data_IF_785241906200
#
_entry.id   IF_785241906200
#
_cell.length_a   1.000
_cell.length_b   1.000
_cell.length_c   1.000
_cell.angle_alpha   90.00
_cell.angle_beta   90.00
_cell.angle_gamma   90.00
#
_symmetry.space_group_name_H-M   'P 1'
#
loop_
_entity.id
_entity.type
_entity.pdbx_description
1 polymer ?
#
# COMPACT_ATOMS: atom_id res chain seq x y z
N UNK A 1 11.12 5.63 -7.65
CA UNK A 1 10.62 4.39 -7.30
C UNK A 1 9.12 3.89 -7.21
N UNK A 2 8.92 3.36 -7.85
CA UNK A 2 7.56 3.27 -8.62
C UNK A 2 6.32 2.94 -7.90
N UNK A 3 5.21 3.07 -8.20
CA UNK A 3 4.00 2.99 -6.96
C UNK A 3 3.19 1.46 -7.27
N UNK A 4 2.20 0.72 -6.82
CA UNK A 4 1.82 -0.33 -6.87
C UNK A 4 0.18 -0.11 -6.56
N UNK A 5 -0.45 -0.97 -6.50
CA UNK A 5 -1.88 -1.30 -6.52
C UNK A 5 -2.19 -1.97 -5.51
N UNK A 6 -2.71 -1.64 -4.34
CA UNK A 6 -3.37 -2.36 -3.38
C UNK A 6 -4.73 -2.24 -3.53
N UNK A 7 -5.80 -2.98 -3.51
CA UNK A 7 -7.50 -3.16 -3.05
C UNK A 7 -7.65 -3.56 -1.71
N UNK A 8 -8.39 -3.19 -1.09
CA UNK A 8 -8.79 -3.56 -0.01
C UNK A 8 -10.40 -4.45 -0.04
N UNK A 9 -10.78 -5.40 0.79
CA UNK A 9 -11.69 -6.14 0.43
C UNK A 9 -12.89 -5.78 0.94
N UNK A 10 -12.43 -4.64 1.97
CA UNK A 10 -13.93 -3.79 2.61
C UNK A 10 -14.24 -2.42 2.13
N UNK A 11 -13.59 -2.06 1.16
CA UNK A 11 -14.11 -0.68 0.42
C UNK A 11 -13.56 -1.07 -0.92
N UNK A 12 -14.88 -0.46 -1.66
CA UNK A 12 -14.87 -1.00 -3.36
C UNK A 12 -13.50 -0.07 -3.55
N UNK A 13 -12.71 0.89 -3.17
CA UNK A 13 -11.30 1.75 -3.51
C UNK A 13 -9.80 1.13 -3.75
N UNK A 14 -9.48 1.24 -4.56
CA UNK A 14 -8.02 0.99 -4.63
C UNK A 14 -7.39 1.83 -4.99
N UNK A 15 -6.12 1.11 -4.11
CA UNK A 15 -5.12 2.66 -3.42
C UNK A 15 -4.06 2.47 -4.84
N UNK A 16 -3.37 3.47 -5.19
CA UNK A 16 -1.95 3.78 -5.54
C UNK A 16 -0.44 3.60 -4.03
N UNK A 17 0.08 2.75 -3.95
CA UNK A 17 1.36 2.83 -2.99
C UNK A 17 2.71 3.30 -2.87
N UNK A 18 2.92 4.56 -2.94
CA UNK A 18 4.24 4.43 -3.23
C UNK A 18 5.14 4.74 -1.83
N UNK A 19 6.19 4.25 -2.41
CA UNK A 19 7.06 3.09 -1.09
C UNK A 19 8.21 4.41 -1.42
N UNK A 20 9.07 5.13 -0.05
CA UNK A 20 10.46 6.10 -0.13
C UNK A 20 10.69 5.95 1.01
N UNK A 21 11.37 4.92 1.58
CA UNK A 21 11.35 4.74 2.80
C UNK A 21 12.30 6.13 3.11
N UNK A 22 11.82 6.40 4.81
CA UNK A 22 10.75 5.91 5.64
C UNK A 22 9.43 5.71 5.15
N UNK A 23 8.96 6.36 4.41
CA UNK A 23 7.64 6.89 4.38
C UNK A 23 7.00 5.74 3.13
N UNK A 24 5.64 5.70 3.99
CA UNK A 24 4.64 4.68 2.43
C UNK A 24 3.67 6.07 2.55
N UNK A 25 2.96 6.04 0.91
CA UNK A 25 2.01 7.15 0.94
C UNK A 25 0.79 6.06 0.17
N UNK A 26 -0.45 6.50 0.85
CA UNK A 26 -1.12 5.61 -0.09
C UNK A 26 -2.12 6.67 -0.68
N UNK A 27 -2.63 7.12 -1.68
CA UNK A 27 -3.33 7.43 -2.59
C UNK A 27 -4.38 6.69 -3.21
N UNK A 28 -5.94 7.28 -3.04
CA UNK A 28 -6.35 6.71 -3.40
C UNK A 28 -6.64 6.44 -5.24
N UNK A 29 -6.77 5.64 -5.87
CA UNK A 29 -6.29 4.98 -7.36
C UNK A 29 -7.01 6.03 -8.42
N UNK A 30 -8.71 6.26 -7.71
CA UNK A 30 -9.68 6.90 -8.85
C UNK A 30 -8.83 8.71 -8.96
N UNK A 31 -8.68 9.54 -7.92
CA UNK A 31 -7.74 10.51 -7.78
C UNK A 31 -6.75 10.48 -8.06
N UNK A 32 -6.01 9.79 -7.89
CA UNK A 32 -4.22 9.54 -8.93
C UNK A 32 -4.63 9.59 -10.39
N UNK A 33 -5.23 8.74 -11.02
CA UNK A 33 -6.23 8.70 -12.20
C UNK A 33 -6.37 10.18 -12.52
N UNK A 34 -7.79 11.12 -11.63
CA UNK A 34 -7.95 11.96 -11.73
C UNK A 34 -7.10 13.44 -11.95
N UNK A 35 -6.12 13.41 -11.22
CA UNK A 35 -5.11 14.47 -10.82
C UNK A 35 -3.76 14.52 -10.72
N UNK A 36 -3.21 13.12 -10.89
CA UNK A 36 -1.63 12.37 -10.90
C UNK A 36 -0.92 12.96 -9.85
N UNK A 37 0.24 13.64 -9.90
CA UNK A 37 0.76 13.67 -8.38
C UNK A 37 0.62 15.20 -7.89
N UNK A 38 -0.61 15.20 -7.98
CA UNK A 38 -1.48 16.61 -7.20
C UNK A 38 -2.23 15.80 -6.57
N UNK A 39 -2.47 14.64 -6.78
CA UNK A 39 -3.46 13.73 -5.41
C UNK A 39 -3.11 13.52 -4.24
N UNK A 40 -3.64 14.57 -3.37
CA UNK A 40 -3.09 13.90 -1.84
C UNK A 40 -3.76 12.80 -1.38
N UNK A 41 -2.69 11.85 -0.67
CA UNK A 41 -2.48 10.68 0.02
C UNK A 41 -3.58 10.86 0.62
N UNK A 42 -4.78 9.86 0.99
CA UNK A 42 -5.53 9.55 2.15
C UNK A 42 -4.38 8.69 3.09
N UNK A 43 -3.93 8.28 3.02
CA UNK A 43 -3.28 7.88 4.25
C UNK A 43 -1.37 7.85 4.47
N UNK A 44 -1.04 8.36 5.03
CA UNK A 44 0.97 8.18 5.30
C UNK A 44 1.35 7.61 6.53
N UNK A 45 2.65 6.94 5.96
CA UNK A 45 2.96 6.12 7.28
C UNK A 45 4.68 6.68 7.17
N UNK A 46 4.53 6.80 8.19
CA UNK A 46 6.39 6.86 8.85
C UNK A 46 6.92 5.58 9.41
N UNK A 47 8.39 5.30 9.21
CA UNK A 47 9.02 4.40 9.84
C UNK A 47 10.18 4.81 10.53
N UNK A 48 10.34 4.90 12.23
CA UNK A 48 11.35 5.31 13.07
C UNK A 48 12.03 4.08 13.33
N UNK A 49 13.58 4.49 12.69
CA UNK A 49 14.31 3.26 13.10
C UNK A 49 14.99 3.58 14.32
N UNK A 50 15.09 4.73 15.06
CA UNK A 50 16.23 4.97 15.79
C UNK A 50 16.27 3.94 16.72
N UNK A 51 15.57 2.84 16.97
CA UNK A 51 15.77 2.03 18.32
C UNK A 51 15.69 0.46 17.50
N UNK A 52 15.90 0.92 15.84
CA UNK A 52 16.61 -0.63 15.31
C UNK A 52 17.63 -1.54 16.40
N UNK A 53 19.06 -0.38 16.54
CA UNK A 53 20.17 -1.01 16.66
C UNK A 53 20.28 -1.48 18.08
N UNK A 54 19.26 -0.42 18.58
CA UNK A 54 19.60 -0.73 20.14
C UNK A 54 18.45 -1.33 20.65
N UNK A 55 17.42 -1.70 20.49
CA UNK A 55 16.12 -2.13 21.36
C UNK A 55 15.96 -3.37 20.10
N UNK A 56 16.24 -3.65 18.97
CA UNK A 56 15.57 -4.55 18.15
C UNK A 56 14.09 -3.75 17.68
N UNK A 57 13.88 -2.61 17.66
CA UNK A 57 12.05 -2.40 17.22
C UNK A 57 12.31 -1.24 16.05
N UNK A 58 11.61 -1.00 15.45
CA UNK A 58 10.93 -0.13 14.67
C UNK A 58 9.55 0.51 15.19
N UNK A 59 9.49 1.66 15.29
CA UNK A 59 7.72 2.22 15.60
C UNK A 59 7.54 2.84 14.17
N UNK A 60 5.99 2.72 14.07
CA UNK A 60 5.35 2.91 13.01
C UNK A 60 4.25 4.06 13.30
N UNK A 61 4.19 5.19 12.66
CA UNK A 61 2.89 6.26 13.08
C UNK A 61 2.08 6.27 11.40
N UNK A 62 0.90 5.95 11.30
CA UNK A 62 -0.08 6.02 10.17
C UNK A 62 -0.78 7.07 10.48
N UNK A 63 -0.90 8.18 9.85
CA UNK A 63 -1.60 9.33 9.81
C UNK A 63 -2.88 9.23 8.71
N UNK A 64 -3.92 9.32 9.35
CA UNK A 64 -4.98 9.37 8.17
C UNK A 64 -5.57 10.73 8.21
N UNK A 65 -5.12 11.00 6.46
CA UNK A 65 -5.90 12.83 6.38
C UNK A 65 -6.95 12.56 5.93
N UNK A 66 -7.45 11.67 5.18
CA UNK A 66 -9.32 11.92 4.60
C UNK A 66 -9.79 10.82 5.11
N UNK A 67 -10.08 11.31 6.61
CA UNK A 67 -10.90 10.45 7.64
C UNK A 67 -12.64 10.44 7.36
N UNK A 68 -12.69 11.22 6.22
CA UNK A 68 -14.39 10.49 5.78
C UNK A 68 -14.22 9.90 4.37
N UNK A 69 -12.97 9.21 4.35
CA UNK A 69 -12.88 8.25 3.06
C UNK A 69 -12.01 6.72 3.49
N UNK A 70 -11.66 7.04 4.77
CA UNK A 70 -10.85 5.77 4.75
C UNK A 70 -10.58 5.69 6.71
N UNK A 71 -11.30 4.87 7.29
CA UNK A 71 -11.45 4.64 8.75
C UNK A 71 -10.14 3.86 8.68
N UNK A 72 -9.71 4.59 10.78
CA UNK A 72 -9.03 3.74 11.02
C UNK A 72 -8.70 2.10 10.79
N UNK A 73 -9.36 1.46 11.08
CA UNK A 73 -9.37 -0.08 11.09
C UNK A 73 -8.85 -0.04 9.60
N UNK A 74 -9.43 0.65 8.39
CA UNK A 74 -8.69 0.39 7.30
C UNK A 74 -7.76 0.64 6.78
N UNK A 75 -7.35 1.50 7.67
CA UNK A 75 -5.85 1.92 6.90
C UNK A 75 -4.79 1.20 8.03
N UNK A 76 -4.97 0.86 9.48
CA UNK A 76 -4.62 -0.31 10.00
C UNK A 76 -4.14 -1.50 8.86
N UNK A 77 -5.63 -1.78 8.22
CA UNK A 77 -5.92 -3.04 7.30
C UNK A 77 -4.70 -2.73 6.25
N UNK A 78 -4.95 -1.36 5.77
CA UNK A 78 -3.71 -1.26 4.30
C UNK A 78 -2.76 -1.59 4.50
N UNK A 79 -2.21 -0.88 5.70
CA UNK A 79 -0.70 -1.04 6.06
C UNK A 79 -0.23 -2.35 6.67
N UNK A 80 -0.95 -3.60 7.01
CA UNK A 80 -0.76 -4.99 7.50
C UNK A 80 -0.62 -5.37 6.09
N UNK A 81 -1.55 -5.14 5.02
CA UNK A 81 -1.55 -5.62 3.69
C UNK A 81 -0.40 -5.40 3.15
N UNK A 82 -0.20 -3.71 2.61
CA UNK A 82 1.36 -3.66 2.04
C UNK A 82 2.40 -4.38 2.97
N UNK A 83 2.70 -4.24 4.24
CA UNK A 83 3.42 -4.98 4.61
C UNK A 83 3.38 -6.72 4.30
N UNK A 84 2.42 -7.20 4.05
CA UNK A 84 2.57 -8.69 3.93
C UNK A 84 2.91 -8.84 2.20
N UNK A 85 2.72 -7.58 1.53
CA UNK A 85 3.66 -7.99 0.38
C UNK A 85 4.86 -7.79 0.30
N UNK A 86 5.45 -7.29 1.23
CA UNK A 86 6.90 -6.61 0.91
C UNK A 86 7.94 -7.65 1.99
N UNK A 87 6.78 -8.61 2.80
CA UNK A 87 7.57 -9.56 3.98
C UNK A 87 7.40 -10.80 3.85
N UNK A 88 6.86 -11.18 2.34
CA UNK A 88 6.60 -12.50 1.93
C UNK A 88 6.71 -12.33 0.53
N UNK A 89 7.80 -13.39 -0.11
CA UNK A 89 8.64 -13.72 -1.20
C UNK A 89 7.94 -13.75 -1.96
N UNK A 90 6.63 -14.23 -2.09
CA UNK A 90 5.61 -14.80 -2.86
C UNK A 90 4.63 -13.49 -3.38
N UNK A 91 4.49 -12.77 -2.44
CA UNK A 91 3.44 -11.55 -2.74
C UNK A 91 4.39 -10.73 -3.10
N UNK A 92 5.62 -10.45 -2.55
CA UNK A 92 6.71 -9.40 -2.80
C UNK A 92 7.11 -9.97 -4.67
N UNK A 93 7.03 -11.02 -5.31
CA UNK A 93 6.93 -10.96 -7.26
C UNK A 93 6.17 -10.36 -7.29
N UNK A 94 4.89 -10.34 -7.18
CA UNK A 94 3.78 -9.60 -7.24
C UNK A 94 4.30 -7.93 -7.96
N UNK A 95 4.48 -7.39 -6.61
CA UNK A 95 4.91 -5.74 -6.75
C UNK A 95 6.49 -5.83 -7.27
N UNK A 96 7.58 -6.54 -7.70
CA UNK A 96 8.38 -6.88 -8.46
C UNK A 96 7.56 -6.48 -9.95
N UNK A 97 7.00 -7.66 -10.37
CA UNK A 97 6.30 -8.11 -11.43
C UNK A 97 5.81 -6.64 -11.62
N UNK A 98 4.68 -5.86 -11.42
CA UNK A 98 4.67 -4.62 -11.69
C UNK A 98 5.54 -3.85 -12.09
N UNK A 99 6.15 -3.29 -10.76
CA UNK A 99 7.32 -2.44 -10.84
C UNK A 99 8.64 -2.72 -12.06
N UNK A 100 8.65 -3.86 -12.75
CA UNK A 100 9.67 -4.33 -13.69
C UNK A 100 9.39 -4.50 -14.97
N UNK A 101 8.34 -5.70 -14.60
CA UNK A 101 7.69 -6.29 -15.76
C UNK A 101 6.31 -6.24 -16.07
N UNK A 102 5.85 -5.06 -16.14
CA UNK A 102 4.36 -4.38 -16.12
C UNK A 102 3.49 -5.29 -16.78
N UNK A 103 4.13 -5.89 -18.31
CA UNK A 103 3.13 -6.51 -19.21
C UNK A 103 2.87 -8.00 -18.55
N UNK A 104 3.53 -8.19 -18.24
CA UNK A 104 3.76 -9.51 -17.36
C UNK A 104 2.24 -9.54 -16.45
N UNK A 105 2.70 -8.51 -14.99
CA UNK A 105 1.86 -8.12 -14.79
C UNK A 105 0.25 -8.06 -14.83
N UNK A 106 -0.44 -9.55 -13.97
CA UNK A 106 -2.16 -9.49 -14.12
C UNK A 106 -2.73 -9.01 -12.92
N UNK A 107 -3.50 -7.84 -13.01
CA UNK A 107 -4.42 -7.61 -11.39
C UNK A 107 -4.92 -8.71 -10.50
N UNK A 108 -5.31 -9.99 -11.52
CA UNK A 108 -6.57 -11.04 -10.68
C UNK A 108 -5.16 -11.57 -10.00
N UNK A 109 -4.33 -11.36 -9.85
CA UNK A 109 -3.18 -12.45 -9.36
C UNK A 109 -2.98 -11.44 -7.54
N UNK A 110 -3.33 -10.27 -7.77
CA UNK A 110 -3.67 -9.17 -6.96
C UNK A 110 -4.56 -10.07 -5.89
N UNK A 111 -5.71 -9.64 -6.38
CA UNK A 111 -6.63 -10.07 -5.78
C UNK A 111 -6.88 -11.38 -5.34
N UNK A 112 -6.69 -12.31 -6.03
CA UNK A 112 -6.35 -13.57 -5.65
C UNK A 112 -5.44 -13.97 -4.36
N UNK A 113 -3.92 -12.98 -4.29
CA UNK A 113 -3.50 -13.43 -2.86
C UNK A 113 -4.28 -12.86 -1.82
N UNK A 114 -4.94 -11.62 -2.28
CA UNK A 114 -5.72 -10.80 -1.14
C UNK A 114 -7.18 -11.46 -0.47
N UNK A 115 -7.15 -13.14 -1.79
CA UNK A 115 -8.47 -13.75 -1.21
C UNK A 115 -9.83 -13.45 -1.49
N UNK A 116 -9.50 -12.07 -2.40
CA UNK A 116 -11.22 -11.23 -2.74
C UNK A 116 -11.98 -11.35 -3.93
N UNK A 117 -12.81 -11.95 -4.04
CA UNK A 117 -13.97 -12.70 -4.88
C UNK A 117 -13.57 -11.85 -6.33
N UNK A 118 -12.87 -12.66 -7.17
CA UNK A 118 -12.80 -12.40 -8.96
C UNK A 118 -14.33 -12.22 -9.77
N UNK A 119 -14.63 -11.00 -9.67
CA UNK A 119 -15.91 -10.95 -10.47
C UNK A 119 -16.00 -11.28 -12.04
#
# INVERSE_FOLDING_TARGET
MNPWIICCSNVPFCFDVTVQMPHMLFTGLEDYKARGTQASPYFTVTHYTEYADSKDVVLIRGDVVFTSKLSDSEAKWLLETAQSFYLNDVRYKLVERFNKKTHEFEFKDVLGALEMPVL
#
